data_IF_646074709915
#
_entry.id   IF_646074709915
#
_cell.length_a   1.000
_cell.length_b   1.000
_cell.length_c   1.000
_cell.angle_alpha   90.00
_cell.angle_beta   90.00
_cell.angle_gamma   90.00
#
_symmetry.space_group_name_H-M   'P 1'
#
loop_
_entity.id
_entity.type
_entity.pdbx_description
1 polymer ?
#
# COMPACT_ATOMS: atom_id res chain seq x y z
N UNK A 1 27.39 -9.08 17.25
CA UNK A 1 26.99 -9.72 15.71
C UNK A 1 25.85 -8.86 16.04
N UNK A 2 25.05 -8.95 15.37
CA UNK A 2 23.71 -8.35 14.86
C UNK A 2 22.65 -9.05 14.63
N UNK A 3 21.88 -9.86 15.59
CA UNK A 3 20.87 -10.86 15.49
C UNK A 3 19.82 -10.19 15.33
N UNK A 4 18.95 -10.96 14.57
CA UNK A 4 17.43 -11.00 14.17
C UNK A 4 16.85 -11.75 14.97
N UNK A 5 15.17 -11.16 15.35
CA UNK A 5 14.02 -12.38 15.37
C UNK A 5 13.58 -12.86 13.65
N UNK A 6 12.70 -14.00 14.00
CA UNK A 6 11.86 -14.28 13.12
C UNK A 6 10.64 -14.87 13.90
N UNK A 7 9.61 -13.98 12.75
CA UNK A 7 7.98 -14.12 13.10
C UNK A 7 7.26 -14.87 12.10
N UNK A 8 6.95 -16.04 11.88
CA UNK A 8 5.87 -16.73 11.20
C UNK A 8 4.63 -16.62 11.75
N UNK A 9 3.60 -15.59 11.18
CA UNK A 9 2.01 -15.69 11.13
C UNK A 9 1.60 -16.95 10.13
N UNK A 10 1.12 -18.01 11.46
CA UNK A 10 0.22 -19.22 10.80
C UNK A 10 -1.10 -19.37 11.14
N UNK A 11 -2.12 -20.06 10.10
CA UNK A 11 -3.42 -19.82 9.90
C UNK A 11 -3.58 -21.65 9.36
N UNK A 12 -3.83 -22.45 10.03
CA UNK A 12 -4.52 -23.70 9.44
C UNK A 12 -3.00 -24.03 9.23
N UNK A 13 -1.58 -24.38 9.53
CA UNK A 13 -0.26 -24.45 9.40
C UNK A 13 -1.00 -25.94 8.97
N UNK A 14 0.37 -26.44 7.35
CA UNK A 14 0.72 -28.05 7.10
C UNK A 14 1.88 -28.25 7.80
N UNK A 15 2.63 -29.63 7.39
CA UNK A 15 3.28 -30.01 8.09
C UNK A 15 5.05 -29.16 6.81
N UNK A 16 4.42 -28.06 6.83
CA UNK A 16 5.82 -27.71 6.07
C UNK A 16 6.17 -26.76 6.77
N UNK A 17 5.69 -26.40 7.38
CA UNK A 17 5.88 -25.25 8.36
C UNK A 17 7.01 -26.27 9.73
N UNK A 18 6.58 -27.56 10.22
CA UNK A 18 7.60 -28.58 11.00
C UNK A 18 8.95 -28.30 9.78
N UNK A 19 9.01 -28.37 8.56
CA UNK A 19 9.81 -28.98 8.12
C UNK A 19 10.87 -27.68 7.79
N UNK A 20 10.12 -26.23 7.34
CA UNK A 20 10.77 -25.29 7.22
C UNK A 20 11.64 -24.76 8.89
N UNK A 21 11.26 -25.39 9.92
CA UNK A 21 11.76 -25.23 11.19
C UNK A 21 12.87 -25.98 11.28
N UNK A 22 13.07 -27.10 10.64
CA UNK A 22 14.03 -28.46 10.35
C UNK A 22 15.14 -27.83 9.66
N UNK A 23 14.57 -27.48 8.73
CA UNK A 23 15.69 -26.76 7.67
C UNK A 23 16.36 -25.58 8.32
N UNK A 24 15.50 -24.74 9.11
CA UNK A 24 16.67 -24.17 9.94
C UNK A 24 17.47 -24.46 11.02
N UNK A 25 17.16 -25.35 11.50
CA UNK A 25 17.68 -26.25 12.57
C UNK A 25 19.37 -26.34 12.09
N UNK A 26 18.98 -27.32 10.58
CA UNK A 26 20.07 -27.85 9.81
C UNK A 26 20.92 -26.71 9.10
N UNK A 27 20.77 -25.43 9.48
CA UNK A 27 21.38 -24.01 8.51
C UNK A 27 21.97 -23.91 9.52
N UNK A 28 23.34 -24.15 10.30
CA UNK A 28 24.25 -23.61 11.83
C UNK A 28 24.19 -21.61 11.46
N UNK A 29 24.51 -22.13 9.99
CA UNK A 29 25.35 -20.64 9.83
C UNK A 29 24.07 -19.19 10.04
N UNK A 30 23.13 -19.54 9.72
CA UNK A 30 22.21 -18.75 10.12
C UNK A 30 21.39 -18.32 11.04
N UNK A 31 21.32 -19.57 11.78
CA UNK A 31 20.97 -19.83 12.99
C UNK A 31 21.73 -19.05 14.52
N UNK A 32 23.19 -18.62 14.04
CA UNK A 32 23.65 -17.90 14.79
C UNK A 32 23.46 -16.79 14.56
N UNK A 33 22.42 -15.98 13.82
CA UNK A 33 22.28 -14.68 12.97
C UNK A 33 20.97 -14.41 13.78
N UNK A 34 20.19 -15.12 13.83
CA UNK A 34 19.00 -15.84 14.59
C UNK A 34 18.47 -15.72 16.10
N UNK A 35 18.23 -14.98 17.23
CA UNK A 35 17.91 -14.91 17.99
C UNK A 35 16.88 -15.55 18.61
N UNK A 36 15.70 -15.17 18.27
CA UNK A 36 14.51 -15.94 18.64
C UNK A 36 13.39 -16.42 17.45
N UNK A 37 12.85 -17.57 17.37
CA UNK A 37 11.88 -17.50 16.44
C UNK A 37 10.38 -17.75 17.14
N UNK A 38 9.21 -16.55 17.18
CA UNK A 38 8.45 -16.19 17.41
C UNK A 38 6.97 -16.78 16.04
N UNK A 39 6.40 -17.99 16.80
CA UNK A 39 5.26 -18.36 15.36
C UNK A 39 3.73 -17.96 16.30
N UNK A 40 2.82 -17.39 15.72
CA UNK A 40 2.08 -16.61 16.04
C UNK A 40 0.62 -17.62 15.38
N UNK A 41 0.19 -18.36 16.37
CA UNK A 41 -0.86 -19.33 15.44
C UNK A 41 -2.44 -18.07 15.15
N UNK A 42 -2.87 -17.63 14.68
CA UNK A 42 -3.84 -17.15 14.40
C UNK A 42 -5.56 -17.76 14.67
N UNK A 43 -5.06 -18.20 15.54
CA UNK A 43 -6.49 -18.91 15.79
C UNK A 43 -7.06 -20.23 14.86
N UNK A 44 -5.67 -21.37 14.71
CA UNK A 44 -6.05 -22.41 13.87
C UNK A 44 -7.07 -23.32 14.44
N UNK A 45 -8.06 -23.94 13.55
CA UNK A 45 -8.55 -25.57 13.87
C UNK A 45 -8.00 -26.27 14.81
N UNK A 46 -8.93 -26.84 15.45
CA UNK A 46 -8.11 -28.41 16.02
C UNK A 46 -8.12 -29.23 15.35
N UNK A 47 -7.94 -29.31 14.08
CA UNK A 47 -7.03 -30.62 12.79
C UNK A 47 -5.92 -30.26 12.95
N UNK A 48 -5.59 -28.39 12.94
CA UNK A 48 -4.04 -27.92 12.95
C UNK A 48 -3.04 -27.91 14.15
N UNK A 49 -3.69 -27.97 15.49
CA UNK A 49 -3.38 -27.66 16.38
C UNK A 49 -2.35 -28.83 17.41
N UNK A 50 -1.95 -29.85 16.65
CA UNK A 50 -1.05 -30.71 16.38
C UNK A 50 0.14 -30.35 15.75
N UNK A 51 -0.01 -29.27 14.81
CA UNK A 51 1.41 -28.96 14.38
C UNK A 51 2.44 -28.50 15.20
N UNK A 52 1.48 -27.44 16.26
CA UNK A 52 2.23 -26.85 17.12
C UNK A 52 2.61 -27.24 18.16
N UNK A 53 1.94 -28.51 18.65
CA UNK A 53 2.44 -28.79 19.81
C UNK A 53 3.84 -29.83 19.16
N UNK A 54 3.81 -30.47 17.89
CA UNK A 54 5.46 -30.74 17.31
C UNK A 54 6.50 -29.70 17.15
N UNK A 55 5.88 -28.64 17.05
CA UNK A 55 6.66 -27.40 17.18
C UNK A 55 7.45 -27.67 18.56
N UNK A 56 6.96 -27.32 19.27
CA UNK A 56 7.38 -27.36 20.68
C UNK A 56 8.56 -28.20 21.14
N UNK A 57 7.65 -29.54 20.30
CA UNK A 57 9.48 -30.68 20.49
C UNK A 57 10.60 -30.21 19.71
N UNK A 58 10.63 -29.49 18.73
CA UNK A 58 11.81 -29.92 17.84
C UNK A 58 13.12 -29.21 19.31
N UNK A 59 14.09 -29.65 18.69
CA UNK A 59 15.60 -29.16 19.31
C UNK A 59 16.17 -27.94 19.04
N UNK A 60 15.13 -26.51 19.28
CA UNK A 60 15.00 -25.40 19.14
C UNK A 60 15.13 -24.58 20.27
N UNK A 61 15.99 -23.99 21.19
CA UNK A 61 15.85 -23.73 22.40
C UNK A 61 14.78 -22.15 22.47
N UNK A 62 15.13 -21.78 21.11
CA UNK A 62 14.52 -19.83 21.22
C UNK A 62 13.45 -20.11 20.65
N UNK A 63 12.26 -20.97 20.75
CA UNK A 63 11.05 -20.63 19.82
C UNK A 63 10.12 -20.69 21.03
N UNK A 64 9.29 -19.79 20.45
CA UNK A 64 7.56 -19.33 21.54
C UNK A 64 6.75 -19.30 20.14
N UNK A 65 5.31 -19.86 20.87
CA UNK A 65 4.46 -19.97 20.31
C UNK A 65 3.20 -19.22 20.66
N UNK A 66 2.94 -17.94 20.16
CA UNK A 66 1.60 -17.30 20.30
C UNK A 66 0.32 -17.96 20.02
N UNK A 67 -0.86 -17.84 20.79
CA UNK A 67 -2.03 -18.11 20.59
C UNK A 67 -3.20 -16.88 20.33
N UNK A 68 -3.71 -16.87 19.16
CA UNK A 68 -5.30 -16.10 19.04
C UNK A 68 -6.33 -17.03 19.41
N UNK A 69 -7.09 -16.72 20.10
CA UNK A 69 -8.70 -17.81 20.39
C UNK A 69 -9.42 -18.00 19.19
N UNK A 70 -9.61 -17.04 18.21
CA UNK A 70 -9.74 -16.78 17.10
C UNK A 70 -9.00 -16.27 15.78
N UNK A 71 -9.63 -16.57 14.82
CA UNK A 71 -8.62 -15.83 13.48
C UNK A 71 -8.71 -14.32 13.44
N UNK A 72 -7.44 -13.70 13.72
CA UNK A 72 -7.81 -12.04 13.72
C UNK A 72 -6.99 -11.92 12.24
N UNK A 73 -6.62 -12.24 11.69
CA UNK A 73 -5.85 -12.16 10.35
C UNK A 73 -4.59 -11.58 10.28
N UNK A 74 -3.82 -12.07 9.90
CA UNK A 74 -2.31 -12.15 9.52
C UNK A 74 -1.49 -10.58 9.53
N UNK A 75 -2.06 -9.40 9.31
CA UNK A 75 -1.65 -8.26 10.30
C UNK A 75 -1.90 -8.03 11.45
N UNK A 76 -3.03 -8.70 12.21
CA UNK A 76 -3.02 -8.58 13.76
C UNK A 76 -1.86 -9.80 14.27
N UNK A 77 -1.99 -11.38 14.02
CA UNK A 77 -0.35 -11.74 13.88
C UNK A 77 0.50 -11.97 14.00
N UNK A 78 0.97 -10.79 12.54
CA UNK A 78 2.09 -10.08 13.10
C UNK A 78 2.57 -9.45 13.70
N UNK A 79 1.73 -8.35 14.13
CA UNK A 79 1.25 -7.31 15.52
C UNK A 79 1.29 -7.85 16.80
N UNK A 80 0.84 -8.94 16.79
CA UNK A 80 1.35 -9.75 18.25
C UNK A 80 2.53 -10.36 18.58
N UNK A 81 3.12 -10.70 17.20
CA UNK A 81 4.67 -11.42 17.15
C UNK A 81 5.22 -9.81 17.57
N UNK A 82 5.13 -8.60 16.56
CA UNK A 82 6.06 -7.63 16.74
C UNK A 82 5.71 -6.98 18.65
N UNK A 83 4.83 -7.21 19.14
CA UNK A 83 4.82 -6.68 20.50
C UNK A 83 5.30 -7.59 21.48
N UNK A 84 5.33 -9.04 21.22
CA UNK A 84 6.13 -10.02 21.86
C UNK A 84 7.42 -9.46 21.62
N UNK A 85 8.54 -9.10 20.55
CA UNK A 85 9.88 -8.62 20.59
C UNK A 85 10.04 -7.27 21.40
N UNK A 86 8.69 -6.54 21.09
CA UNK A 86 9.46 -4.90 21.68
C UNK A 86 9.81 -5.71 23.27
N UNK A 87 8.57 -6.04 23.87
CA UNK A 87 8.44 -6.71 24.98
C UNK A 87 9.15 -7.22 25.58
N UNK A 88 9.57 -8.49 24.83
CA UNK A 88 10.52 -9.47 25.90
C UNK A 88 12.01 -9.55 24.82
N UNK A 89 12.13 -9.17 23.18
CA UNK A 89 13.24 -9.26 23.09
C UNK A 89 13.65 -8.08 22.27
N UNK A 90 13.92 -6.61 22.58
CA UNK A 90 14.34 -5.57 22.10
C UNK A 90 15.61 -5.32 21.57
N UNK A 91 16.87 -6.48 22.18
CA UNK A 91 18.37 -6.21 21.62
C UNK A 91 18.71 -6.79 20.54
N UNK A 92 17.97 -6.63 19.53
CA UNK A 92 18.25 -7.29 17.85
C UNK A 92 18.36 -5.89 17.04
N UNK A 93 18.75 -6.41 15.84
CA UNK A 93 19.00 -5.40 15.04
C UNK A 93 17.51 -5.36 13.99
N UNK A 94 16.91 -6.39 14.12
CA UNK A 94 15.73 -6.27 12.87
C UNK A 94 14.60 -7.45 13.40
N UNK A 95 13.77 -7.75 12.51
CA UNK A 95 12.91 -8.46 12.77
C UNK A 95 12.54 -9.21 11.38
N UNK A 96 12.57 -10.72 10.57
CA UNK A 96 12.54 -11.47 9.91
C UNK A 96 11.07 -11.32 10.15
N UNK A 97 9.95 -11.79 8.94
CA UNK A 97 8.92 -12.46 8.76
C UNK A 97 8.81 -12.91 7.55
N UNK A 98 8.07 -13.97 7.76
CA UNK A 98 7.94 -15.60 6.22
C UNK A 98 6.77 -15.68 6.65
N UNK A 99 5.99 -16.33 5.58
CA UNK A 99 4.58 -17.15 5.60
C UNK A 99 4.91 -18.28 6.08
N UNK A 100 4.02 -18.99 6.59
CA UNK A 100 4.18 -20.68 6.84
C UNK A 100 3.82 -21.21 5.96
N UNK A 101 3.66 -21.35 4.51
CA UNK A 101 3.24 -21.96 3.72
C UNK A 101 4.38 -22.89 2.99
N UNK A 102 5.65 -22.47 3.37
CA UNK A 102 7.15 -23.28 2.73
C UNK A 102 7.05 -22.35 1.33
N UNK A 103 6.68 -21.40 1.22
CA UNK A 103 6.97 -20.43 -0.22
C UNK A 103 8.45 -20.36 0.21
N UNK A 104 8.70 -20.18 1.70
CA UNK A 104 10.51 -19.12 1.25
C UNK A 104 10.70 -20.03 2.30
N UNK A 105 12.24 -19.71 1.56
CA UNK A 105 13.36 -21.10 2.12
C UNK A 105 14.57 -20.53 3.08
N UNK A 106 15.22 -21.33 3.89
CA UNK A 106 16.32 -20.50 4.75
C UNK A 106 17.00 -20.32 4.01
N UNK A 107 16.99 -20.19 2.76
CA UNK A 107 18.27 -19.52 1.49
C UNK A 107 17.89 -18.06 1.47
N UNK A 108 16.30 -17.96 1.02
CA UNK A 108 15.88 -17.00 0.84
C UNK A 108 16.27 -15.96 2.14
N UNK A 109 16.18 -16.38 3.52
CA UNK A 109 15.95 -15.67 4.27
C UNK A 109 17.23 -15.04 4.37
N UNK A 110 18.46 -16.12 4.43
CA UNK A 110 19.82 -15.76 4.61
C UNK A 110 20.48 -14.73 3.87
N UNK A 111 19.78 -14.81 2.58
CA UNK A 111 20.10 -13.24 1.39
C UNK A 111 19.40 -12.29 1.98
N UNK A 112 18.22 -12.26 2.32
CA UNK A 112 17.20 -10.75 2.71
C UNK A 112 18.38 -10.60 4.06
N UNK A 113 18.67 -11.27 4.92
CA UNK A 113 19.38 -11.13 6.04
C UNK A 113 20.97 -10.34 5.80
N UNK A 114 21.66 -11.13 4.96
CA UNK A 114 22.73 -10.14 4.19
C UNK A 114 23.23 -9.43 3.78
N UNK A 115 21.91 -9.05 3.02
CA UNK A 115 21.75 -7.95 2.80
C UNK A 115 21.53 -6.48 4.07
N UNK A 116 20.26 -6.92 4.90
CA UNK A 116 20.18 -6.29 5.66
C UNK A 116 21.60 -5.91 6.84
N UNK A 117 21.70 -6.89 7.06
CA UNK A 117 23.62 -6.21 7.37
C UNK A 117 24.02 -5.62 7.31
N UNK A 118 23.77 -5.13 6.03
CA UNK A 118 24.80 -4.11 5.19
C UNK A 118 23.95 -2.90 5.57
N UNK A 119 23.10 -3.01 5.83
CA UNK A 119 22.16 -1.31 5.90
C UNK A 119 20.75 -1.73 6.89
N UNK A 120 21.46 -2.18 7.96
CA UNK A 120 20.27 -2.62 9.64
C UNK A 120 18.88 -1.48 9.27
N UNK A 121 19.13 -0.28 9.13
CA UNK A 121 18.67 1.26 9.51
C UNK A 121 17.61 0.91 8.29
N UNK A 122 17.29 -0.12 7.11
CA UNK A 122 16.29 0.02 6.34
C UNK A 122 15.84 -1.52 5.91
N UNK A 123 14.58 -1.18 5.24
CA UNK A 123 13.88 -2.18 5.01
C UNK A 123 13.89 -3.65 3.80
N UNK A 124 14.28 -4.42 4.56
CA UNK A 124 14.57 -5.43 2.93
C UNK A 124 13.42 -6.35 2.69
N UNK A 125 12.78 -6.47 1.65
CA UNK A 125 12.13 -7.19 1.05
C UNK A 125 12.46 -8.38 0.11
N UNK A 126 12.08 -9.44 0.09
CA UNK A 126 12.44 -10.91 -0.70
C UNK A 126 11.44 -10.57 -2.15
N UNK A 127 12.28 -10.63 -2.85
CA UNK A 127 11.30 -10.13 -4.34
C UNK A 127 11.62 -11.25 -5.08
N UNK A 128 10.71 -12.29 -5.62
CA UNK A 128 10.63 -13.06 -6.49
C UNK A 128 10.84 -12.80 -7.68
N UNK A 129 11.95 -13.60 -8.67
CA UNK A 129 12.24 -13.45 -10.29
C UNK A 129 10.83 -14.00 -10.59
N UNK A 130 10.16 -13.17 -11.54
CA UNK A 130 9.32 -13.45 -12.15
C UNK A 130 9.60 -14.15 -13.72
N UNK A 131 10.49 -15.22 -13.74
CA UNK A 131 11.00 -15.82 -14.90
C UNK A 131 10.23 -16.35 -16.22
N UNK A 132 9.02 -16.98 -15.85
CA UNK A 132 7.49 -17.48 -16.57
C UNK A 132 6.09 -17.41 -15.97
N UNK A 133 5.92 -16.71 -17.53
CA UNK A 133 4.70 -17.24 -17.58
C UNK A 133 3.24 -16.47 -16.30
N UNK A 134 3.10 -15.45 -16.22
CA UNK A 134 2.15 -14.81 -14.94
C UNK A 134 1.27 -14.37 -16.39
N UNK A 135 -0.07 -14.77 -15.84
CA UNK A 135 -1.51 -14.54 -16.69
C UNK A 135 -1.56 -13.10 -17.08
N UNK A 136 -1.80 -11.97 -18.53
CA UNK A 136 -1.54 -10.65 -18.13
C UNK A 136 -2.56 -10.02 -17.72
N UNK A 137 -3.84 -10.64 -16.88
CA UNK A 137 -4.03 -9.95 -15.87
C UNK A 137 -3.48 -9.60 -14.59
N UNK A 138 -2.61 -10.56 -14.13
CA UNK A 138 -2.17 -10.42 -12.66
C UNK A 138 -0.99 -9.45 -12.87
N UNK A 139 -0.13 -9.45 -14.00
CA UNK A 139 0.92 -8.50 -14.82
C UNK A 139 0.29 -7.08 -14.29
N UNK A 140 -0.78 -6.59 -15.02
CA UNK A 140 -1.22 -5.27 -14.91
C UNK A 140 -2.00 -4.75 -14.27
N UNK A 141 -2.68 -5.56 -12.82
CA UNK A 141 -2.54 -4.96 -11.65
C UNK A 141 -1.32 -4.99 -10.73
N UNK A 142 0.08 -5.42 -11.24
CA UNK A 142 0.67 -5.28 -10.52
C UNK A 142 1.85 -4.02 -10.84
N UNK A 143 1.43 -3.86 -12.07
CA UNK A 143 2.16 -2.73 -13.01
C UNK A 143 1.54 -1.18 -12.16
N UNK A 144 -0.32 -1.43 -12.19
CA UNK A 144 -0.72 -0.24 -12.01
C UNK A 144 -0.20 -0.01 -10.57
N UNK A 145 -0.43 -1.14 -9.60
CA UNK A 145 -0.22 -1.01 -8.00
C UNK A 145 1.35 -0.55 -7.76
N UNK A 146 2.48 -0.99 -8.64
CA UNK A 146 3.58 -0.60 -8.29
C UNK A 146 3.72 0.66 -8.84
N UNK A 147 2.98 1.41 -9.92
CA UNK A 147 3.20 2.66 -10.43
C UNK A 147 2.75 3.39 -9.62
N UNK A 148 1.08 2.83 -8.95
CA UNK A 148 0.77 3.91 -8.01
C UNK A 148 1.50 3.74 -6.61
N UNK A 149 2.46 2.69 -5.77
CA UNK A 149 3.03 2.78 -4.97
C UNK A 149 4.18 3.62 -5.08
N UNK A 150 4.86 3.40 -6.22
CA UNK A 150 6.46 4.55 -6.47
C UNK A 150 6.17 6.02 -6.93
N UNK A 151 4.69 6.02 -7.05
CA UNK A 151 3.79 7.42 -7.47
C UNK A 151 3.81 8.14 -6.01
N UNK A 152 3.04 7.20 -5.02
CA UNK A 152 2.79 7.81 -3.66
C UNK A 152 3.82 7.80 -2.64
N UNK A 153 4.86 6.84 -2.53
CA UNK A 153 6.26 6.96 -1.84
C UNK A 153 7.48 7.19 -2.76
N UNK A 154 7.36 7.33 -3.80
CA UNK A 154 8.76 7.86 -4.50
C UNK A 154 9.37 6.53 -4.34
N UNK A 155 9.24 5.52 -4.02
CA UNK A 155 10.09 3.98 -4.21
C UNK A 155 9.52 3.72 -4.74
N UNK A 156 10.66 2.84 -5.86
CA UNK A 156 10.34 1.59 -6.87
C UNK A 156 10.65 0.46 -6.10
N UNK A 157 9.26 -0.21 -5.93
CA UNK A 157 8.79 -1.22 -5.16
C UNK A 157 8.14 -2.13 -6.20
N UNK A 158 8.88 -3.30 -6.83
CA UNK A 158 8.48 -4.63 -7.62
C UNK A 158 7.53 -5.72 -6.94
N UNK A 159 7.76 -5.99 -6.35
CA UNK A 159 6.80 -6.87 -5.82
C UNK A 159 6.79 -6.53 -4.16
N UNK A 160 5.14 -5.96 -4.05
CA UNK A 160 4.43 -5.13 -2.73
C UNK A 160 3.71 -6.21 -2.21
N UNK A 161 3.61 -7.72 -2.23
CA UNK A 161 3.25 -8.54 -1.84
C UNK A 161 3.85 -9.72 -1.31
N UNK A 162 4.98 -9.38 -1.14
CA UNK A 162 5.98 -10.59 -0.59
C UNK A 162 5.62 -10.88 0.89
N UNK A 163 5.94 -11.78 1.42
CA UNK A 163 5.56 -11.90 3.21
C UNK A 163 7.29 -12.30 3.70
N UNK A 164 8.20 -12.20 2.87
CA UNK A 164 9.38 -12.08 3.22
C UNK A 164 9.71 -11.08 3.19
N UNK A 165 9.90 -10.49 4.45
CA UNK A 165 10.94 -8.74 4.86
C UNK A 165 11.97 -9.29 5.61
N UNK A 166 12.69 -8.40 5.94
CA UNK A 166 13.48 -8.15 7.29
C UNK A 166 13.16 -6.44 7.73
N UNK A 167 12.60 -6.21 8.64
CA UNK A 167 12.32 -4.92 9.35
C UNK A 167 13.39 -4.41 10.20
N UNK A 168 13.80 -3.46 10.16
CA UNK A 168 14.55 -2.93 11.04
C UNK A 168 14.24 -2.34 12.91
N UNK A 169 14.17 -3.00 13.73
CA UNK A 169 13.99 -2.96 15.23
C UNK A 169 13.32 -1.37 15.60
N UNK A 170 13.51 -0.24 14.92
CA UNK A 170 13.09 1.07 15.01
C UNK A 170 11.77 1.27 14.66
N UNK A 171 11.26 0.16 13.71
CA UNK A 171 10.49 0.57 12.75
C UNK A 171 9.12 -0.09 13.47
N UNK A 172 9.81 -1.08 14.22
CA UNK A 172 8.93 -2.17 15.17
C UNK A 172 7.51 -1.28 15.91
N UNK A 173 8.07 -0.29 16.75
CA UNK A 173 7.06 0.65 17.28
C UNK A 173 5.49 1.01 16.57
N UNK A 174 6.08 1.55 15.58
CA UNK A 174 5.16 2.15 14.28
C UNK A 174 4.11 1.32 14.29
N UNK A 175 5.17 -0.15 13.68
CA UNK A 175 3.72 -0.96 13.33
C UNK A 175 2.79 -1.48 13.96
N UNK A 176 3.61 -1.70 14.94
CA UNK A 176 2.08 -1.71 16.43
C UNK A 176 0.84 -1.17 16.14
N UNK A 177 1.36 0.11 15.78
CA UNK A 177 0.20 1.24 15.73
C UNK A 177 -0.34 1.53 14.57
N UNK A 178 -0.25 0.93 13.38
CA UNK A 178 -0.86 1.00 12.20
C UNK A 178 -2.11 0.15 12.02
N UNK A 179 -2.93 1.13 11.84
CA UNK A 179 -4.31 0.83 11.08
C UNK A 179 -4.38 -0.89 10.44
N UNK A 180 -5.07 -1.76 10.65
CA UNK A 180 -5.66 -2.52 9.71
C UNK A 180 -4.71 -4.10 10.01
N UNK A 181 -5.79 -5.32 10.47
CA UNK A 181 -5.62 -6.01 10.76
C UNK A 181 -4.87 -7.66 9.90
N UNK A 182 -5.18 -7.58 9.12
CA UNK A 182 -5.35 -8.07 7.80
C UNK A 182 -3.95 -8.12 6.58
N UNK A 183 -4.22 -9.10 5.40
CA UNK A 183 -2.86 -8.71 4.57
C UNK A 183 -2.63 -6.77 4.27
N UNK A 184 -3.60 -5.95 4.27
CA UNK A 184 -3.51 -4.61 4.37
C UNK A 184 -2.44 -4.23 4.46
N UNK A 185 -2.18 -4.53 6.00
CA UNK A 185 -0.92 -4.23 6.91
C UNK A 185 0.31 -4.28 6.26
N UNK A 186 0.47 -5.44 5.31
CA UNK A 186 2.34 -5.42 4.93
C UNK A 186 2.16 -4.32 3.41
N UNK A 187 0.96 -4.29 3.36
CA UNK A 187 1.02 -3.29 1.90
C UNK A 187 1.72 -1.75 2.81
N UNK A 188 0.38 -1.27 3.60
CA UNK A 188 0.62 -0.50 4.12
C UNK A 188 1.93 0.01 5.37
N UNK A 189 2.47 -1.00 5.75
CA UNK A 189 4.05 -0.95 5.66
C UNK A 189 4.75 -0.29 4.91
N UNK A 190 4.56 -0.44 3.48
CA UNK A 190 5.32 -0.01 2.68
C UNK A 190 5.41 1.81 2.31
N UNK A 191 3.70 1.65 1.99
CA UNK A 191 3.45 2.88 1.99
C UNK A 191 3.93 3.87 3.10
N UNK A 192 3.90 3.43 3.94
CA UNK A 192 4.42 4.74 5.02
C UNK A 192 5.79 4.70 5.87
N UNK A 193 6.54 3.64 5.01
CA UNK A 193 8.12 3.43 5.24
C UNK A 193 8.85 4.49 5.08
N UNK A 194 8.23 5.42 3.29
CA UNK A 194 9.13 6.79 3.77
C UNK A 194 8.61 7.62 4.70
N UNK A 195 7.60 7.61 5.65
CA UNK A 195 7.24 9.05 6.50
C UNK A 195 8.16 8.49 7.90
N UNK A 196 8.65 7.27 7.90
CA UNK A 196 9.75 6.77 9.07
C UNK A 196 11.29 7.00 8.70
N UNK A 197 11.34 7.42 7.38
CA UNK A 197 12.73 7.72 6.61
C UNK A 197 13.79 6.22 6.53
N UNK A 198 12.51 5.33 6.34
CA UNK A 198 12.82 3.77 5.90
C UNK A 198 12.83 4.17 4.74
N UNK A 199 14.10 3.40 3.72
CA UNK A 199 14.09 3.25 2.51
C UNK A 199 13.58 1.37 2.08
N UNK A 200 13.00 1.07 1.40
CA UNK A 200 12.57 -0.33 0.77
C UNK A 200 14.01 -0.70 -0.13
N UNK A 201 14.34 -1.84 0.08
CA UNK A 201 15.24 -2.58 -0.62
C UNK A 201 15.07 -3.84 -0.93
N UNK A 202 15.10 -4.13 -1.95
CA UNK A 202 14.33 -5.43 -2.55
C UNK A 202 16.20 -6.51 -3.04
N UNK A 203 15.58 -7.35 -2.19
CA UNK A 203 16.55 -8.52 -2.60
C UNK A 203 15.95 -9.63 -3.34
N UNK A 204 16.41 -10.39 -4.50
CA UNK A 204 15.76 -10.90 -5.51
C UNK A 204 16.23 -12.20 -4.63
N UNK A 205 15.17 -13.19 -4.63
CA UNK A 205 15.17 -14.65 -4.17
C UNK A 205 14.27 -15.61 -5.18
N UNK A 206 14.85 -16.78 -4.83
CA UNK A 206 13.71 -18.04 -6.14
C UNK A 206 12.82 -18.01 -5.53
N UNK A 207 11.79 -18.29 -6.91
CA UNK A 207 10.43 -18.11 -6.96
C UNK A 207 10.08 -20.20 -6.59
N UNK A 208 9.30 -20.52 -5.48
CA UNK A 208 9.08 -21.81 -5.16
C UNK A 208 7.51 -21.83 -5.35
N UNK A 209 7.59 -22.27 -6.79
CA UNK A 209 6.14 -23.34 -6.87
C UNK A 209 6.46 -24.39 -6.55
N UNK A 210 5.36 -24.72 -5.73
CA UNK A 210 4.96 -26.08 -5.14
C UNK A 210 3.54 -26.25 -5.72
N UNK A 211 3.31 -27.31 -6.48
CA UNK A 211 2.15 -27.88 -6.89
C UNK A 211 0.76 -27.69 -6.43
N UNK A 212 -0.17 -27.32 -6.76
CA UNK A 212 -1.55 -27.91 -5.73
C UNK A 212 -1.82 -26.76 -5.21
N UNK A 213 -1.64 -25.14 -4.95
CA UNK A 213 -2.01 -24.19 -4.51
C UNK A 213 -3.17 -23.62 -4.22
N UNK A 214 -4.10 -24.61 -3.49
CA UNK A 214 -5.61 -24.15 -3.08
C UNK A 214 -5.49 -23.71 -1.96
N UNK A 215 -4.56 -23.10 -1.22
CA UNK A 215 -4.74 -22.52 0.51
C UNK A 215 -4.06 -21.12 0.62
N UNK A 216 -3.76 -20.81 -0.71
CA UNK A 216 -3.86 -19.12 -0.61
C UNK A 216 -5.26 -18.74 -1.57
N UNK A 217 -6.10 -18.50 -0.59
CA UNK A 217 -7.79 -18.33 -0.70
C UNK A 217 -7.45 -16.86 -1.08
N UNK A 218 -6.99 -16.31 -2.08
CA UNK A 218 -6.64 -14.97 -2.93
C UNK A 218 -7.60 -14.19 -3.07
N UNK A 219 -8.27 -13.66 -2.05
CA UNK A 219 -9.26 -12.33 -2.72
C UNK A 219 -8.47 -10.99 -2.68
N UNK A 220 -7.34 -11.19 -3.16
CA UNK A 220 -6.65 -9.80 -3.32
C UNK A 220 -6.90 -8.80 -3.82
N UNK A 221 -8.10 -8.71 -4.83
CA UNK A 221 -9.10 -7.51 -5.53
C UNK A 221 -9.98 -7.45 -4.45
N UNK A 222 -10.49 -8.19 -3.78
CA UNK A 222 -11.76 -7.48 -2.86
C UNK A 222 -11.15 -6.69 -1.41
N UNK A 223 -9.45 -7.11 -0.89
CA UNK A 223 -8.96 -6.39 0.07
C UNK A 223 -8.13 -5.05 -0.39
N UNK A 224 -7.86 -5.19 -1.59
CA UNK A 224 -7.05 -3.85 -2.21
C UNK A 224 -8.40 -3.20 -2.16
N UNK A 225 -9.54 -3.13 -2.57
CA UNK A 225 -10.74 -2.10 -2.23
C UNK A 225 -10.40 -1.23 -1.45
N UNK A 226 -10.21 -1.23 -0.28
CA UNK A 226 -10.20 -0.44 0.84
C UNK A 226 -9.70 0.36 0.47
N UNK A 227 -8.16 0.65 0.20
CA UNK A 227 -7.44 1.39 -0.40
C UNK A 227 -7.72 2.06 -1.78
N UNK A 228 -7.95 1.28 -2.61
CA UNK A 228 -8.66 1.72 -3.88
C UNK A 228 -9.51 2.80 -3.69
N UNK A 229 -10.68 1.90 -2.69
CA UNK A 229 -11.97 2.85 -2.66
C UNK A 229 -11.77 4.31 -1.82
N UNK A 230 -10.43 4.52 -1.31
CA UNK A 230 -10.43 5.75 -0.55
C UNK A 230 -10.20 6.85 -1.99
N UNK A 231 -8.80 6.18 -3.27
CA UNK A 231 -8.92 6.47 -4.38
C UNK A 231 -10.21 6.76 -5.15
N UNK A 232 -11.10 5.60 -5.01
CA UNK A 232 -12.33 5.54 -6.02
C UNK A 232 -13.48 6.47 -5.64
N UNK A 233 -13.33 6.74 -3.96
CA UNK A 233 -14.20 7.84 -3.55
C UNK A 233 -13.92 9.07 -3.83
N UNK A 234 -12.71 9.39 -4.22
CA UNK A 234 -12.22 10.19 -4.97
C UNK A 234 -12.45 10.72 -6.39
N UNK A 235 -11.91 9.55 -6.69
CA UNK A 235 -12.23 9.81 -8.35
C UNK A 235 -14.08 9.64 -8.61
N UNK A 236 -14.82 9.36 -8.13
CA UNK A 236 -16.20 9.32 -7.61
C UNK A 236 -16.32 10.30 -7.34
N UNK A 237 -16.02 11.41 -6.28
CA UNK A 237 -17.02 12.77 -5.84
C UNK A 237 -15.80 13.44 -6.94
N UNK A 238 -14.96 13.38 -8.02
CA UNK A 238 -14.22 14.50 -9.29
C UNK A 238 -15.43 13.93 -10.10
N UNK A 239 -15.97 13.00 -10.47
CA UNK A 239 -16.82 12.43 -11.16
C UNK A 239 -18.54 13.20 -10.97
N UNK A 240 -18.70 12.98 -9.55
CA UNK A 240 -19.83 13.74 -9.41
C UNK A 240 -19.39 15.49 -9.78
N UNK A 241 -18.71 16.02 -9.37
CA UNK A 241 -18.41 17.21 -9.86
C UNK A 241 -18.38 17.58 -10.87
N UNK A 242 -17.80 16.86 -11.74
CA UNK A 242 -17.80 17.20 -13.28
C UNK A 242 -19.48 17.27 -13.94
N UNK A 243 -20.10 16.03 -13.32
CA UNK A 243 -21.06 15.67 -13.90
C UNK A 243 -22.09 16.96 -13.47
N UNK A 244 -21.84 17.37 -12.24
CA UNK A 244 -22.17 18.72 -11.36
C UNK A 244 -22.08 19.83 -12.29
N UNK A 245 -21.12 19.82 -12.72
CA UNK A 245 -20.45 21.66 -13.38
C UNK A 245 -21.42 21.57 -14.44
N UNK A 246 -21.59 19.97 -15.75
CA UNK A 246 -22.20 20.08 -16.71
C UNK A 246 -23.34 20.21 -16.88
N UNK A 247 -24.14 19.30 -15.66
CA UNK A 247 -25.62 20.11 -15.57
C UNK A 247 -26.06 21.66 -15.19
N UNK A 248 -25.02 22.13 -14.27
CA UNK A 248 -25.28 23.38 -14.22
C UNK A 248 -25.16 24.73 -14.73
N UNK A 249 -23.72 24.69 -15.85
CA UNK A 249 -24.01 24.84 -17.21
C UNK A 249 -24.66 24.92 -18.06
N UNK A 250 -25.35 24.00 -18.26
CA UNK A 250 -26.75 23.64 -18.60
C UNK A 250 -27.59 24.54 -18.22
N UNK A 251 -28.42 24.15 -17.41
CA UNK A 251 -29.31 24.93 -16.51
C UNK A 251 -28.83 25.98 -16.38
N UNK A 252 -27.83 27.02 -16.30
CA UNK A 252 -27.67 28.46 -16.47
C UNK A 252 -27.69 28.90 -17.64
N UNK A 253 -27.34 28.00 -18.80
CA UNK A 253 -27.52 28.59 -20.12
C UNK A 253 -29.15 28.66 -20.46
N UNK A 254 -29.64 27.71 -20.34
CA UNK A 254 -31.18 27.68 -20.40
C UNK A 254 -32.15 29.32 -19.73
N UNK A 255 -31.24 29.49 -18.31
CA UNK A 255 -31.91 30.49 -17.76
C UNK A 255 -31.37 31.43 -18.39
N UNK A 256 -30.39 32.00 -18.74
CA UNK A 256 -30.19 32.69 -19.63
C UNK A 256 -30.09 33.51 -20.81
N UNK A 257 -30.63 32.34 -21.51
CA UNK A 257 -30.72 32.31 -23.00
C UNK A 257 -29.56 32.12 -23.69
N UNK A 258 -29.44 32.14 -25.13
CA UNK A 258 -28.59 31.36 -26.13
C UNK A 258 -27.64 32.52 -26.48
N UNK A 259 -28.14 34.16 -26.18
CA UNK A 259 -27.70 35.11 -27.29
C UNK A 259 -27.09 36.20 -26.71
N UNK A 260 -25.66 35.86 -25.56
CA UNK A 260 -24.94 36.24 -25.90
C UNK A 260 -23.97 36.02 -25.49
N UNK A 261 -22.02 36.29 -25.60
CA UNK A 261 -20.82 35.42 -25.33
C UNK A 261 -20.92 35.60 -23.97
N UNK A 262 -21.24 36.53 -22.80
CA UNK A 262 -21.76 36.65 -21.76
C UNK A 262 -21.99 35.78 -20.86
N UNK A 263 -23.19 34.70 -21.53
CA UNK A 263 -23.82 34.01 -21.03
C UNK A 263 -23.09 32.90 -20.78
N UNK A 264 -22.33 32.62 -21.88
CA UNK A 264 -21.15 31.62 -21.88
C UNK A 264 -20.37 31.41 -20.66
N UNK A 265 -19.42 33.06 -20.52
CA UNK A 265 -19.01 33.00 -19.99
C UNK A 265 -19.73 33.08 -17.97
N UNK A 266 -20.52 33.55 -17.87
CA UNK A 266 -20.73 33.49 -16.66
C UNK A 266 -21.83 32.16 -16.42
N UNK A 267 -22.10 31.51 -17.35
CA UNK A 267 -22.22 29.68 -17.00
C UNK A 267 -21.32 28.80 -16.79
N UNK A 268 -20.10 29.35 -17.17
CA UNK A 268 -19.02 28.21 -16.59
C UNK A 268 -17.97 28.93 -15.58
N UNK A 269 -18.27 30.27 -15.22
CA UNK A 269 -17.83 30.47 -13.83
C UNK A 269 -19.10 30.09 -12.82
N UNK A 270 -19.91 30.38 -13.12
CA UNK A 270 -20.86 29.63 -12.05
C UNK A 270 -20.72 28.74 -11.72
N UNK A 271 -21.27 27.42 -12.66
CA UNK A 271 -20.71 26.01 -12.78
C UNK A 271 -19.73 25.23 -12.02
N UNK A 272 -18.44 26.25 -12.52
CA UNK A 272 -17.33 26.03 -11.70
C UNK A 272 -17.03 26.11 -10.20
N UNK A 273 -17.98 27.19 -9.99
CA UNK A 273 -17.53 28.00 -8.55
C UNK A 273 -18.56 26.49 -7.61
N UNK A 274 -19.47 26.80 -8.41
CA UNK A 274 -20.51 25.61 -7.19
C UNK A 274 -20.13 24.30 -7.42
N UNK A 275 -19.42 24.01 -8.81
CA UNK A 275 -19.35 22.30 -8.77
C UNK A 275 -18.21 22.12 -7.52
N UNK A 276 -16.86 23.12 -7.73
CA UNK A 276 -15.90 22.97 -6.95
C UNK A 276 -16.16 22.66 -4.89
N UNK A 277 -17.57 23.75 -4.85
CA UNK A 277 -17.62 23.79 -3.17
C UNK A 277 -18.61 22.61 -3.40
N UNK A 278 -19.17 21.77 -3.97
CA UNK A 278 -19.79 20.41 -3.74
C UNK A 278 -18.70 19.34 -3.82
N UNK A 279 -17.73 19.71 -4.75
CA UNK A 279 -16.67 18.51 -4.83
C UNK A 279 -15.35 18.44 -3.04
N UNK A 280 -15.68 19.71 -2.76
CA UNK A 280 -14.78 19.88 -1.38
C UNK A 280 -15.60 19.38 -0.53
N UNK A 281 -17.17 19.54 -0.54
CA UNK A 281 -17.72 19.42 0.85
C UNK A 281 -17.60 17.65 0.88
N UNK A 282 -17.94 17.09 -0.69
CA UNK A 282 -17.66 15.14 -0.57
C UNK A 282 -16.94 15.02 -0.31
N UNK A 283 -15.35 15.37 -0.37
CA UNK A 283 -14.08 15.78 0.28
C UNK A 283 -13.24 15.19 0.95
N UNK A 284 -14.42 16.69 1.44
CA UNK A 284 -14.16 16.51 3.44
C UNK A 284 -14.75 16.04 4.61
N UNK A 285 -16.39 15.46 3.86
CA UNK A 285 -16.98 14.63 4.56
C UNK A 285 -16.56 13.30 4.40
N UNK A 286 -16.04 12.39 2.83
CA UNK A 286 -16.45 10.96 2.24
C UNK A 286 -15.30 10.52 2.44
N UNK A 287 -14.27 11.55 2.08
CA UNK A 287 -12.72 11.18 1.23
C UNK A 287 -11.36 11.34 2.49
N UNK A 288 -11.80 12.42 3.67
CA UNK A 288 -10.70 12.88 4.09
C UNK A 288 -11.53 13.11 5.93
N UNK A 289 -12.21 12.16 6.15
CA UNK A 289 -12.80 12.67 7.39
C UNK A 289 -11.54 13.51 8.51
N UNK A 290 -12.05 13.75 9.10
CA UNK A 290 -11.09 14.88 10.30
C UNK A 290 -10.01 15.98 10.02
N UNK A 291 -10.77 16.48 8.36
CA UNK A 291 -9.90 17.97 8.18
C UNK A 291 -10.18 19.07 8.95
N UNK A 292 -8.88 19.65 9.40
CA UNK A 292 -9.53 21.46 9.99
C UNK A 292 -10.17 22.32 8.82
N UNK A 293 -10.72 23.34 9.93
CA UNK A 293 -11.52 24.44 9.00
C UNK A 293 -10.63 24.81 7.82
N UNK A 294 -9.40 25.49 8.03
CA UNK A 294 -8.32 26.10 7.00
C UNK A 294 -8.72 25.49 5.78
N UNK A 295 -9.00 24.51 5.41
CA UNK A 295 -8.90 23.30 4.00
C UNK A 295 -9.88 24.54 2.44
N UNK A 296 -10.57 25.35 2.85
CA UNK A 296 -11.59 25.56 2.00
C UNK A 296 -10.42 26.81 1.52
N UNK A 297 -9.62 27.49 1.67
CA UNK A 297 -8.85 28.89 0.97
C UNK A 297 -7.89 27.79 0.22
N UNK A 298 -6.95 26.52 0.78
CA UNK A 298 -5.74 26.02 0.40
C UNK A 298 -6.80 25.17 -0.90
N UNK A 299 -7.73 24.67 -0.84
CA UNK A 299 -8.58 24.09 -2.32
C UNK A 299 -9.10 24.83 -2.93
N UNK A 300 -9.79 25.61 -2.43
CA UNK A 300 -9.76 27.03 -3.52
C UNK A 300 -9.07 27.35 -4.36
N UNK A 301 -7.74 27.82 -3.52
CA UNK A 301 -6.17 27.88 -4.66
C UNK A 301 -5.59 26.74 -5.93
N UNK A 302 -5.96 25.53 -4.89
CA UNK A 302 -5.37 24.44 -5.62
C UNK A 302 -6.20 24.25 -6.74
N UNK A 303 -7.95 24.55 -6.63
CA UNK A 303 -8.91 24.39 -7.45
C UNK A 303 -8.11 25.51 -9.23
N UNK A 304 -8.15 26.72 -8.34
CA UNK A 304 -7.88 27.70 -9.27
C UNK A 304 -6.35 27.66 -10.64
N UNK A 305 -5.14 26.92 -9.99
CA UNK A 305 -3.87 26.85 -10.56
C UNK A 305 -3.93 25.95 -11.27
N UNK A 306 -4.99 24.08 -10.84
CA UNK A 306 -5.58 23.26 -11.55
C UNK A 306 -6.06 23.92 -12.93
N UNK A 307 -7.30 24.77 -12.91
CA UNK A 307 -8.30 24.96 -14.31
C UNK A 307 -6.80 26.28 -15.22
N UNK A 308 -6.60 26.82 -14.62
CA UNK A 308 -5.26 27.40 -15.50
C UNK A 308 -3.99 26.50 -15.94
N UNK A 309 -3.80 25.32 -15.16
CA UNK A 309 -2.26 24.52 -15.78
C UNK A 309 -3.42 23.47 -16.83
N UNK A 310 -4.69 23.29 -16.28
CA UNK A 310 -5.44 22.66 -17.34
C UNK A 310 -5.48 23.30 -18.77
N UNK A 311 -5.80 24.83 -19.13
CA UNK A 311 -5.46 25.37 -20.23
C UNK A 311 -4.77 25.62 -21.03
N UNK A 312 -3.41 26.01 -20.27
CA UNK A 312 -2.13 25.61 -20.67
C UNK A 312 -1.44 24.71 -21.45
N UNK A 313 -1.63 23.96 -20.20
CA UNK A 313 -0.68 22.22 -20.98
C UNK A 313 -1.74 21.93 -21.59
N UNK A 314 -2.65 21.73 -21.93
CA UNK A 314 -3.68 21.62 -23.31
C UNK A 314 -3.10 22.07 -24.62
N UNK A 315 -2.91 23.59 -24.56
CA UNK A 315 -3.03 23.96 -25.42
C UNK A 315 -1.47 24.02 -26.15
N UNK A 316 -0.68 23.83 -25.43
CA UNK A 316 0.69 23.59 -25.13
C UNK A 316 1.17 22.09 -25.86
N UNK A 317 0.44 21.14 -25.29
CA UNK A 317 0.53 19.85 -25.95
C UNK A 317 -0.61 19.49 -27.61
N UNK A 318 -1.07 20.09 -27.59
CA UNK A 318 -2.06 20.55 -29.04
C UNK A 318 -1.07 20.90 -29.80
N UNK A 319 -0.53 22.06 -29.75
CA UNK A 319 0.56 22.68 -30.64
C UNK A 319 1.68 21.92 -30.96
N UNK A 320 2.37 20.74 -29.98
CA UNK A 320 3.62 20.04 -30.39
C UNK A 320 3.03 18.57 -31.47
N UNK A 321 1.66 18.52 -31.67
CA UNK A 321 0.70 17.83 -32.29
C UNK A 321 0.37 17.95 -33.20
N UNK A 322 0.26 17.21 -34.93
CA UNK A 322 0.40 17.28 -35.92
C UNK A 322 -1.03 18.00 -36.39
N UNK A 323 -1.31 19.05 -36.87
CA UNK A 323 -2.69 19.90 -37.11
C UNK A 323 -3.66 19.11 -37.61
N UNK A 324 -3.24 17.69 -38.16
CA UNK A 324 -3.99 17.14 -39.72
C UNK A 324 -5.25 16.57 -38.87
N UNK A 325 -5.75 16.08 -37.95
CA UNK A 325 -6.28 15.32 -36.89
C UNK A 325 -8.00 15.68 -36.22
N UNK A 326 -8.01 17.15 -36.99
CA UNK A 326 -9.73 17.99 -36.58
C UNK A 326 -9.45 18.17 -35.00
N UNK A 327 -10.84 17.91 -34.50
CA UNK A 327 -11.73 18.48 -33.21
C UNK A 327 -10.74 16.61 -31.62
N UNK A 328 -10.38 16.10 -32.30
CA UNK A 328 -10.24 14.48 -31.74
C UNK A 328 -8.72 14.73 -30.67
N UNK A 329 -8.04 15.39 -31.42
CA UNK A 329 -6.25 15.81 -30.74
C UNK A 329 -6.62 16.33 -29.57
N UNK A 330 -6.59 17.98 -30.04
CA UNK A 330 -7.53 18.62 -28.32
C UNK A 330 -7.69 17.77 -27.61
N UNK A 331 -8.77 16.83 -28.04
CA UNK A 331 -10.42 16.74 -26.81
C UNK A 331 -9.35 15.64 -26.18
N UNK A 332 -8.33 14.55 -26.70
CA UNK A 332 -7.52 13.56 -26.66
C UNK A 332 -6.49 14.14 -25.39
N UNK A 333 -5.78 15.28 -26.22
CA UNK A 333 -4.73 16.29 -24.84
C UNK A 333 -5.45 16.54 -23.83
N UNK A 334 -6.57 17.06 -23.83
CA UNK A 334 -7.38 17.64 -22.40
C UNK A 334 -7.28 16.63 -22.06
N UNK A 335 -7.96 15.39 -22.08
CA UNK A 335 -8.49 14.00 -21.16
C UNK A 335 -7.15 13.45 -20.68
N UNK A 336 -6.46 13.76 -20.98
CA UNK A 336 -4.55 13.26 -20.77
C UNK A 336 -3.98 14.18 -19.43
N UNK A 337 -3.93 15.58 -19.99
CA UNK A 337 -4.02 16.74 -18.98
C UNK A 337 -4.34 16.97 -18.08
N UNK A 338 -6.09 16.67 -18.03
CA UNK A 338 -7.23 16.66 -16.56
C UNK A 338 -6.57 15.49 -15.86
N UNK A 339 -6.19 14.54 -16.27
CA UNK A 339 -5.67 12.89 -16.07
C UNK A 339 -4.96 13.08 -14.76
N UNK A 340 -3.79 13.92 -15.58
CA UNK A 340 -2.69 13.99 -15.19
C UNK A 340 -2.54 15.00 -13.81
N UNK A 341 -3.25 16.39 -13.91
CA UNK A 341 -3.53 16.89 -13.00
C UNK A 341 -4.36 16.62 -12.08
N UNK A 342 -5.49 15.66 -12.11
CA UNK A 342 -6.46 15.48 -10.98
C UNK A 342 -5.37 14.31 -10.39
N UNK A 343 -4.89 13.38 -10.45
CA UNK A 343 -4.04 12.84 -9.94
C UNK A 343 -2.77 13.58 -8.94
N UNK A 344 -2.00 14.64 -9.77
CA UNK A 344 -1.38 15.68 -8.33
C UNK A 344 -2.38 16.43 -7.55
N UNK A 345 -3.48 16.89 -7.73
CA UNK A 345 -4.87 17.33 -7.52
C UNK A 345 -4.96 16.68 -5.75
N UNK A 346 -4.84 15.30 -6.09
CA UNK A 346 -5.06 14.29 -5.17
C UNK A 346 -4.15 14.05 -3.59
N UNK A 347 -2.60 14.35 -5.03
CA UNK A 347 -1.65 14.31 -4.02
C UNK A 347 -1.31 15.70 -2.77
N UNK A 348 -1.37 16.41 -3.61
CA UNK A 348 -1.42 18.03 -2.84
C UNK A 348 -3.02 17.85 -1.75
N UNK A 349 -4.24 17.59 -2.10
CA UNK A 349 -5.10 17.57 -1.47
C UNK A 349 -4.68 16.70 -0.10
N UNK A 350 -4.21 15.23 0.03
CA UNK A 350 -4.26 14.47 1.13
C UNK A 350 -2.47 14.92 1.45
N UNK A 351 -1.14 15.59 1.05
CA UNK A 351 -0.53 15.52 1.69
C UNK A 351 -0.33 16.82 2.12
N UNK A 352 -0.97 18.08 1.87
CA UNK A 352 -0.93 19.56 2.24
C UNK A 352 -2.43 20.00 2.65
N UNK A 353 -3.53 19.57 1.95
CA UNK A 353 -4.94 20.29 2.09
C UNK A 353 -5.55 19.59 3.32
N UNK A 354 -5.16 18.62 3.16
CA UNK A 354 -6.31 17.15 4.40
C UNK A 354 -4.93 16.61 5.69
N UNK A 355 -3.77 17.50 5.43
CA UNK A 355 -3.07 16.98 6.18
C UNK A 355 -3.43 17.28 7.70
N UNK A 356 -3.53 15.63 8.14
CA UNK A 356 -3.84 15.88 9.57
C UNK A 356 -2.96 16.40 10.56
N UNK A 357 -3.06 17.65 11.68
CA UNK A 357 -2.22 17.94 12.31
C UNK A 357 -1.54 16.90 13.40
N UNK A 358 -0.45 16.37 12.96
CA UNK A 358 0.44 15.50 13.90
C UNK A 358 0.58 16.26 15.12
N UNK A 359 0.06 15.31 16.16
CA UNK A 359 0.10 15.49 17.33
C UNK A 359 1.62 14.77 17.28
N UNK A 360 2.29 15.92 18.12
CA UNK A 360 4.00 15.97 18.13
C UNK A 360 3.76 14.77 19.64
N UNK A 361 4.14 13.48 19.15
CA UNK A 361 4.53 13.01 20.57
C UNK A 361 5.79 13.50 20.75
N UNK A 362 5.57 13.81 21.61
CA UNK A 362 6.97 14.31 22.89
C UNK A 362 7.58 13.37 23.67
#
# INVERSE_FOLDING_TARGET
MEQINVIIPALNPDKKLIALIRDFIDAPELMQKIRAFIIVDDGSDSDHQPIFTQLEQLPLNNLTILHHTHNRGKGAALKTGFQYVEAHLPTVSGVATMDSDGQHTVAALASCVATFSRQPQQLVIGVRHFTNAVPFRSQFGNLLTSGLVRLLTHQNISDTQTGLRVIPIRYIPALIRFPGDRFEFEFDMLLQAKKYQIKVIEQPIPTIYLDGNSSSHFRVIRDSIAIYARFFKFAASGLISFVVDISLFYLTLFILGNHILNSILIATIASRVLSSIINYAINHRVVFEHAGQQTLLKYAGLFIVQMLASGFLTNALTAVLPASSGQIVPTIAKMLVDFMLFIISYQIQRDFIFKERTQHVQ
#
